data_IF_196742641306
#
_entry.id   IF_196742641306
#
_cell.length_a   1.000
_cell.length_b   1.000
_cell.length_c   1.000
_cell.angle_alpha   90.00
_cell.angle_beta   90.00
_cell.angle_gamma   90.00
#
_symmetry.space_group_name_H-M   'P 1'
#
loop_
_entity.id
_entity.type
_entity.pdbx_description
1 polymer ?
#
# COMPACT_ATOMS: atom_id res chain seq x y z
N UNK A 1 10.60 -22.71 6.59
CA UNK A 1 9.40 -23.45 6.79
C UNK A 1 8.79 -22.96 5.15
N UNK A 2 8.06 -24.22 5.06
CA UNK A 2 6.99 -23.69 3.47
C UNK A 2 5.79 -23.08 3.62
N UNK A 3 5.84 -22.07 2.60
CA UNK A 3 4.75 -21.12 3.15
C UNK A 3 3.88 -20.85 1.98
N UNK A 4 2.61 -21.07 1.66
CA UNK A 4 1.87 -21.07 0.30
C UNK A 4 1.09 -19.93 0.31
N UNK A 5 0.76 -18.97 -0.22
CA UNK A 5 0.13 -17.78 0.12
C UNK A 5 -1.02 -17.41 -1.67
N UNK A 6 -2.17 -17.96 -1.17
CA UNK A 6 -3.41 -17.83 -2.05
C UNK A 6 -3.99 -16.13 -1.98
N UNK A 7 -3.64 -15.59 -3.69
CA UNK A 7 -3.71 -14.15 -3.40
C UNK A 7 -4.45 -13.84 -4.80
N UNK A 8 -5.74 -12.97 -4.80
CA UNK A 8 -6.39 -12.40 -6.04
C UNK A 8 -5.06 -11.51 -6.38
N UNK A 9 -4.44 -11.09 -6.05
CA UNK A 9 -3.77 -9.74 -6.43
C UNK A 9 -2.82 -10.51 -8.16
N UNK A 10 -2.69 -9.89 -9.05
CA UNK A 10 -1.94 -9.95 -10.21
C UNK A 10 -0.55 -9.51 -9.94
N UNK A 11 0.48 -9.90 -10.25
CA UNK A 11 1.93 -8.85 -9.47
C UNK A 11 2.67 -7.79 -10.40
N UNK A 12 1.79 -7.69 -11.43
CA UNK A 12 1.69 -6.34 -12.49
C UNK A 12 1.23 -5.29 -11.87
N UNK A 13 -0.28 -5.63 -10.86
CA UNK A 13 -0.52 -4.55 -10.73
C UNK A 13 0.07 -3.65 -10.12
N UNK A 14 -0.08 -2.25 -10.07
CA UNK A 14 0.15 -1.17 -9.22
C UNK A 14 0.55 -1.43 -7.61
N UNK A 15 -0.56 -1.79 -6.97
CA UNK A 15 -0.39 -2.02 -6.02
C UNK A 15 -0.20 -3.25 -5.19
N UNK A 16 0.61 -4.03 -5.97
CA UNK A 16 1.55 -5.47 -5.64
C UNK A 16 2.74 -5.44 -5.09
N UNK A 17 3.09 -3.85 -5.33
CA UNK A 17 4.57 -3.94 -4.16
C UNK A 17 4.08 -4.38 -2.73
N UNK A 18 3.54 -4.30 -2.01
CA UNK A 18 3.73 -5.03 -1.00
C UNK A 18 3.49 -6.49 -0.57
N UNK A 19 2.85 -7.70 -1.50
CA UNK A 19 3.47 -8.57 -1.45
C UNK A 19 4.51 -9.24 -2.40
N UNK A 20 4.81 -8.59 -3.22
CA UNK A 20 5.96 -8.77 -4.07
C UNK A 20 7.32 -8.50 -2.96
N UNK A 21 7.22 -7.07 -2.48
CA UNK A 21 8.59 -7.15 -0.90
C UNK A 21 8.37 -7.62 0.36
N UNK A 22 7.08 -8.43 0.79
CA UNK A 22 7.04 -9.48 1.71
C UNK A 22 7.94 -10.46 1.10
N UNK A 23 7.24 -11.66 0.28
CA UNK A 23 7.39 -12.24 -0.62
C UNK A 23 9.17 -12.78 -0.74
N UNK A 24 10.00 -11.72 -1.30
CA UNK A 24 11.50 -11.65 -1.43
C UNK A 24 12.03 -11.76 -0.26
N UNK A 25 11.34 -10.80 0.68
CA UNK A 25 12.09 -11.00 2.16
C UNK A 25 11.80 -12.57 3.06
N UNK A 26 10.78 -13.22 2.77
CA UNK A 26 10.42 -14.30 3.04
C UNK A 26 11.34 -15.06 2.67
N UNK A 27 11.72 -15.27 1.53
CA UNK A 27 12.50 -16.26 0.61
C UNK A 27 14.20 -15.86 1.16
N UNK A 28 14.42 -14.55 1.90
CA UNK A 28 15.87 -14.21 1.71
C UNK A 28 16.00 -14.42 2.85
N UNK A 29 15.02 -14.98 4.19
CA UNK A 29 15.08 -15.41 5.12
C UNK A 29 15.04 -16.74 5.63
N UNK A 30 15.07 -17.40 4.15
CA UNK A 30 14.99 -18.98 4.12
C UNK A 30 13.86 -19.82 4.54
N UNK A 31 12.53 -19.23 3.74
CA UNK A 31 11.07 -19.52 3.46
C UNK A 31 11.56 -20.19 2.55
N UNK A 32 10.43 -21.26 1.93
CA UNK A 32 10.13 -21.90 1.10
C UNK A 32 8.60 -21.16 0.94
N UNK A 33 8.96 -20.04 -0.42
CA UNK A 33 7.37 -19.63 -0.63
C UNK A 33 7.03 -19.91 -1.95
N UNK A 34 5.39 -20.33 -2.25
CA UNK A 34 4.92 -20.45 -3.01
C UNK A 34 3.49 -19.62 -3.77
N UNK A 35 3.64 -18.72 -4.44
CA UNK A 35 2.29 -17.87 -4.62
C UNK A 35 1.68 -18.66 -5.34
N UNK A 36 -0.09 -18.72 -5.17
CA UNK A 36 -1.29 -18.95 -5.71
C UNK A 36 -1.95 -18.17 -6.75
N UNK A 37 -1.41 -17.26 -7.39
CA UNK A 37 -2.70 -16.45 -8.22
C UNK A 37 -2.62 -16.54 -9.75
N UNK A 38 -3.60 -15.63 -9.98
CA UNK A 38 -3.84 -15.67 -11.62
C UNK A 38 -3.08 -14.77 -12.45
N UNK A 39 -1.57 -15.13 -11.92
CA UNK A 39 -0.68 -14.53 -13.05
C UNK A 39 -0.64 -15.43 -14.04
N UNK A 40 -0.10 -15.17 -15.11
CA UNK A 40 0.10 -15.80 -15.99
C UNK A 40 2.06 -16.76 -16.07
N UNK A 41 2.34 -18.00 -15.82
CA UNK A 41 3.42 -18.59 -15.16
C UNK A 41 5.16 -17.72 -15.52
N UNK A 42 4.61 -16.80 -17.01
CA UNK A 42 5.91 -16.33 -17.67
C UNK A 42 6.42 -14.81 -16.74
N UNK A 43 5.61 -14.62 -15.80
CA UNK A 43 5.36 -13.30 -14.69
C UNK A 43 6.65 -13.61 -13.79
N UNK A 44 6.63 -15.08 -13.12
CA UNK A 44 7.18 -15.28 -11.92
C UNK A 44 8.65 -16.07 -12.71
N UNK A 45 9.46 -16.62 -13.86
CA UNK A 45 10.14 -16.99 -14.52
C UNK A 45 11.58 -16.89 -13.47
N UNK A 46 11.67 -15.50 -13.23
CA UNK A 46 12.75 -14.55 -12.78
C UNK A 46 12.91 -14.56 -10.91
N UNK A 47 11.65 -14.92 -10.42
CA UNK A 47 11.18 -14.54 -8.97
C UNK A 47 12.33 -15.52 -8.08
N UNK A 48 12.28 -15.14 -7.12
CA UNK A 48 12.88 -15.92 -6.09
C UNK A 48 11.58 -16.98 -5.34
N UNK A 49 10.90 -16.48 -5.62
CA UNK A 49 9.65 -17.78 -5.05
C UNK A 49 8.87 -18.46 -5.99
N UNK A 50 8.34 -20.09 -5.56
CA UNK A 50 8.00 -20.98 -6.79
C UNK A 50 6.32 -20.01 -6.90
N UNK A 51 5.82 -20.17 -8.05
CA UNK A 51 4.63 -19.39 -9.07
C UNK A 51 3.84 -21.14 -9.34
N UNK A 52 2.62 -21.36 -8.64
CA UNK A 52 1.43 -22.17 -9.05
C UNK A 52 0.23 -21.19 -9.77
N UNK A 53 0.06 -21.10 -10.70
CA UNK A 53 -0.41 -20.51 -11.46
C UNK A 53 -1.86 -20.79 -12.00
N UNK A 54 -3.11 -19.92 -11.69
CA UNK A 54 -4.59 -20.49 -11.92
C UNK A 54 -4.83 -19.52 -12.89
N UNK A 55 -3.91 -19.23 -13.88
CA UNK A 55 -4.64 -18.18 -14.84
C UNK A 55 -5.51 -19.13 -15.96
N UNK A 56 -6.52 -17.84 -16.55
CA UNK A 56 -7.60 -18.41 -17.43
C UNK A 56 -7.16 -17.30 -18.15
N UNK A 57 -7.54 -17.58 -19.68
CA UNK A 57 -7.74 -17.09 -20.57
C UNK A 57 -8.56 -15.54 -20.67
N UNK A 58 -10.02 -16.15 -19.90
CA UNK A 58 -11.07 -15.08 -19.83
C UNK A 58 -11.98 -15.14 -18.68
N UNK A 59 -12.01 -14.24 -18.00
CA UNK A 59 -12.51 -14.30 -16.70
C UNK A 59 -14.32 -13.50 -17.32
N UNK A 60 -15.56 -13.47 -16.68
CA UNK A 60 -16.93 -12.99 -16.40
C UNK A 60 -16.72 -12.10 -15.54
N UNK A 61 -16.79 -10.57 -16.33
CA UNK A 61 -17.22 -9.25 -15.68
C UNK A 61 -18.03 -9.93 -13.25
N UNK A 62 -17.55 -9.46 -12.91
CA UNK A 62 -17.85 -9.47 -11.46
C UNK A 62 -17.78 -11.02 -10.89
N UNK A 63 -17.48 -11.78 -11.74
CA UNK A 63 -17.57 -13.15 -11.31
C UNK A 63 -15.31 -13.89 -11.16
N UNK A 64 -14.82 -12.80 -11.30
CA UNK A 64 -13.51 -13.18 -11.57
C UNK A 64 -12.48 -13.97 -9.74
N UNK A 65 -13.20 -13.13 -9.07
CA UNK A 65 -12.76 -13.82 -8.03
C UNK A 65 -13.28 -15.58 -7.17
N UNK A 66 -14.31 -15.32 -7.96
CA UNK A 66 -15.17 -16.97 -7.28
C UNK A 66 -14.33 -17.75 -8.37
N UNK A 67 -14.31 -17.58 -9.50
CA UNK A 67 -13.41 -18.66 -10.20
C UNK A 67 -11.85 -18.97 -10.28
N UNK A 68 -11.26 -17.98 -9.94
CA UNK A 68 -9.86 -17.96 -9.33
C UNK A 68 -9.72 -18.88 -8.12
N UNK A 69 -11.00 -18.48 -7.13
CA UNK A 69 -10.86 -19.51 -6.00
C UNK A 69 -11.51 -20.91 -6.48
N UNK A 70 -12.53 -21.07 -7.21
CA UNK A 70 -12.74 -22.76 -7.69
C UNK A 70 -11.57 -23.18 -8.40
N UNK A 71 -10.45 -22.21 -9.12
CA UNK A 71 -9.18 -23.22 -9.68
C UNK A 71 -8.16 -23.64 -8.92
N UNK A 72 -8.13 -22.66 -7.60
CA UNK A 72 -7.27 -22.75 -6.64
C UNK A 72 -7.64 -23.70 -5.82
N UNK A 73 -9.09 -24.16 -5.64
CA UNK A 73 -9.25 -25.19 -4.84
C UNK A 73 -8.82 -26.67 -5.68
N UNK A 74 -8.93 -26.44 -7.15
CA UNK A 74 -8.34 -28.07 -7.44
C UNK A 74 -6.66 -28.01 -7.40
N UNK A 75 -5.94 -27.02 -7.17
CA UNK A 75 -4.32 -26.94 -6.62
C UNK A 75 -4.02 -27.60 -4.98
N UNK A 76 -5.09 -26.97 -4.59
CA UNK A 76 -5.38 -27.69 -2.90
C UNK A 76 -4.73 -28.68 -2.76
N UNK A 77 -5.85 -29.42 -3.34
CA UNK A 77 -6.09 -31.47 -3.00
C UNK A 77 -4.12 -31.62 -3.53
N UNK A 78 -3.83 -31.22 -4.39
CA UNK A 78 -2.77 -31.73 -4.84
C UNK A 78 -1.29 -30.83 -4.02
N UNK A 79 -1.45 -30.02 -3.00
CA UNK A 79 -0.76 -29.21 -2.53
C UNK A 79 -0.79 -30.01 -1.31
N UNK A 80 -1.34 -30.92 -0.76
CA UNK A 80 -1.92 -30.70 0.68
C UNK A 80 -0.63 -31.27 1.84
N UNK A 81 0.15 -31.59 1.22
CA UNK A 81 1.50 -32.24 1.96
C UNK A 81 2.20 -30.89 2.26
N UNK A 82 2.19 -29.51 1.40
CA UNK A 82 3.33 -28.83 1.03
C UNK A 82 3.68 -28.07 1.98
N UNK A 83 2.79 -27.65 2.64
CA UNK A 83 2.83 -26.00 3.25
C UNK A 83 2.58 -26.20 4.56
N UNK A 84 3.36 -25.63 5.17
CA UNK A 84 3.42 -25.26 7.24
C UNK A 84 2.01 -24.54 7.09
N UNK A 85 2.43 -23.34 6.62
CA UNK A 85 1.45 -22.17 7.09
C UNK A 85 0.79 -21.83 5.55
N UNK A 86 -0.09 -21.35 5.54
CA UNK A 86 -0.96 -20.59 4.20
C UNK A 86 -1.33 -19.17 4.54
N UNK A 87 -1.11 -18.83 4.28
CA UNK A 87 -1.42 -17.20 4.07
C UNK A 87 -2.60 -17.15 2.95
N UNK A 88 -3.77 -16.29 3.19
CA UNK A 88 -5.06 -16.22 2.28
C UNK A 88 -5.81 -14.78 2.24
N UNK A 89 -5.74 -14.54 1.26
CA UNK A 89 -6.49 -13.02 0.78
C UNK A 89 -7.91 -13.34 1.37
N UNK A 90 -8.34 -12.09 1.95
CA UNK A 90 -9.72 -12.51 2.61
C UNK A 90 -11.23 -12.87 1.61
N UNK A 91 -10.23 -12.01 0.13
CA UNK A 91 -11.53 -11.96 -0.90
C UNK A 91 -11.88 -13.93 -1.61
N UNK A 92 -10.98 -14.05 -1.56
CA UNK A 92 -10.88 -15.95 -1.77
C UNK A 92 -11.16 -16.69 -0.63
N UNK A 93 -11.15 -16.59 0.62
CA UNK A 93 -11.13 -17.32 1.78
C UNK A 93 -12.36 -18.11 1.85
N UNK A 94 -13.31 -17.47 1.63
CA UNK A 94 -14.48 -18.22 1.89
C UNK A 94 -14.75 -19.43 0.84
N UNK A 95 -14.04 -19.02 -0.37
CA UNK A 95 -14.38 -20.06 -1.50
C UNK A 95 -13.15 -21.34 -1.45
N UNK A 96 -12.30 -21.12 -0.84
CA UNK A 96 -11.26 -22.26 -0.57
C UNK A 96 -11.24 -22.76 0.85
N UNK A 97 -11.59 -22.42 2.13
CA UNK A 97 -11.66 -22.54 3.45
C UNK A 97 -12.05 -24.05 3.62
N UNK A 98 -13.10 -24.50 2.97
CA UNK A 98 -13.47 -25.83 3.11
C UNK A 98 -12.27 -27.13 2.94
N UNK A 99 -11.39 -27.15 1.89
CA UNK A 99 -11.03 -27.59 1.20
C UNK A 99 -9.47 -27.48 2.35
N UNK A 100 -8.95 -26.54 2.57
CA UNK A 100 -7.63 -26.01 3.68
C UNK A 100 -8.04 -26.55 4.99
N UNK A 101 -9.20 -26.59 5.39
CA UNK A 101 -9.53 -27.40 6.43
C UNK A 101 -9.39 -28.79 6.64
N UNK A 102 -9.01 -29.07 5.76
CA UNK A 102 -8.70 -30.91 5.28
C UNK A 102 -7.20 -30.99 5.33
N UNK A 103 -6.22 -30.00 5.20
CA UNK A 103 -5.40 -30.18 5.24
C UNK A 103 -4.55 -30.23 6.81
N UNK A 104 -5.09 -29.62 7.27
CA UNK A 104 -4.64 -29.56 9.08
C UNK A 104 -3.88 -28.51 9.27
N UNK A 105 -3.43 -27.59 8.26
CA UNK A 105 -2.79 -26.73 8.05
C UNK A 105 -2.80 -25.37 8.49
N UNK A 106 -2.25 -24.60 9.45
CA UNK A 106 -2.89 -23.43 10.02
C UNK A 106 -3.15 -22.54 8.64
N UNK A 107 -4.57 -21.34 8.54
CA UNK A 107 -4.07 -20.50 8.03
C UNK A 107 -4.51 -19.31 8.53
N UNK A 108 -3.80 -18.04 7.84
CA UNK A 108 -3.31 -16.73 8.18
C UNK A 108 -4.09 -15.73 6.99
N UNK A 109 -5.45 -15.16 7.38
CA UNK A 109 -5.93 -14.03 6.92
C UNK A 109 -5.18 -13.13 6.44
N UNK A 110 -5.19 -12.71 4.71
CA UNK A 110 -4.39 -11.81 4.91
C UNK A 110 -5.20 -10.30 4.41
N UNK A 111 -5.61 -9.27 4.99
CA UNK A 111 -7.00 -8.03 4.35
C UNK A 111 -5.93 -6.77 4.57
N UNK A 112 -5.31 -6.49 3.08
CA UNK A 112 -4.92 -5.23 2.83
C UNK A 112 -5.90 -4.17 2.56
N UNK A 113 -6.87 -4.00 2.25
CA UNK A 113 -8.18 -3.73 2.90
C UNK A 113 -9.66 -3.96 2.65
N UNK A 114 -10.34 -3.31 3.44
CA UNK A 114 -12.28 -3.62 3.23
C UNK A 114 -12.51 -3.50 1.79
N UNK A 115 -13.82 -3.81 1.65
CA UNK A 115 -13.98 -3.18 0.40
C UNK A 115 -14.65 -1.91 0.14
N UNK A 116 -13.93 -1.10 -1.11
CA UNK A 116 -13.98 0.12 -1.43
C UNK A 116 -15.36 0.72 -1.58
N UNK A 117 -15.77 0.11 -2.24
CA UNK A 117 -17.69 0.34 -3.07
C UNK A 117 -18.35 0.06 -2.30
N UNK A 118 -19.62 1.23 -2.78
CA UNK A 118 -20.94 1.51 -1.84
C UNK A 118 -21.63 0.72 -2.71
N UNK A 119 -21.86 0.21 -3.68
CA UNK A 119 -22.35 -0.31 -5.16
C UNK A 119 -23.36 -2.01 -4.44
N UNK A 120 -24.15 -2.31 -5.46
CA UNK A 120 -24.31 -3.50 -4.92
C UNK A 120 -23.19 -4.90 -4.88
N UNK A 121 -22.52 -4.54 -6.27
CA UNK A 121 -21.15 -5.35 -5.80
C UNK A 121 -20.56 -5.13 -4.73
N UNK A 122 -19.91 -3.83 -4.45
CA UNK A 122 -19.42 -3.35 -2.71
C UNK A 122 -20.38 -4.49 -1.46
N UNK A 123 -21.57 -4.03 -1.91
CA UNK A 123 -22.29 -4.81 -0.71
C UNK A 123 -21.91 -6.38 -0.12
N UNK A 124 -21.98 -7.07 -1.55
CA UNK A 124 -21.66 -8.48 -1.55
C UNK A 124 -20.36 -8.58 -1.31
N UNK A 125 -19.28 -7.83 -1.36
CA UNK A 125 -18.01 -7.95 -0.74
C UNK A 125 -17.58 -7.62 0.48
N UNK A 126 -18.56 -7.00 0.90
CA UNK A 126 -18.59 -6.21 2.67
C UNK A 126 -19.26 -7.81 3.36
N UNK A 127 -20.09 -8.31 2.54
CA UNK A 127 -20.63 -9.62 3.17
C UNK A 127 -19.38 -10.77 3.51
N UNK A 128 -18.64 -10.72 2.12
CA UNK A 128 -18.07 -11.75 2.08
C UNK A 128 -16.78 -11.58 2.88
N UNK A 129 -16.36 -9.90 3.14
CA UNK A 129 -15.43 -10.22 4.09
C UNK A 129 -15.56 -10.38 5.35
N UNK A 130 -16.92 -10.04 5.89
CA UNK A 130 -17.23 -9.71 7.40
C UNK A 130 -17.60 -11.55 7.52
N UNK A 131 -18.08 -12.09 6.39
CA UNK A 131 -17.60 -13.82 6.81
C UNK A 131 -16.67 -14.32 6.74
N UNK A 132 -15.47 -14.02 5.93
CA UNK A 132 -14.25 -14.34 6.21
C UNK A 132 -13.44 -13.57 7.65
N UNK A 133 -13.37 -13.04 8.04
CA UNK A 133 -13.39 -12.06 9.23
C UNK A 133 -13.74 -13.76 10.19
N UNK A 134 -15.19 -13.85 10.61
CA UNK A 134 -16.06 -14.72 10.91
C UNK A 134 -15.40 -15.81 11.55
N UNK A 135 -14.44 -16.32 10.64
CA UNK A 135 -14.10 -17.79 10.66
C UNK A 135 -13.31 -17.61 11.47
N UNK A 136 -12.27 -16.37 11.91
CA UNK A 136 -11.15 -16.11 13.12
C UNK A 136 -12.00 -16.69 14.25
N UNK A 137 -13.74 -16.06 14.46
CA UNK A 137 -14.45 -15.83 15.76
C UNK A 137 -14.68 -17.73 16.07
N UNK A 138 -14.96 -18.28 14.74
CA UNK A 138 -15.03 -19.91 14.56
C UNK A 138 -13.87 -20.82 15.20
N UNK A 139 -12.95 -20.22 15.50
CA UNK A 139 -11.44 -20.84 15.28
C UNK A 139 -11.37 -22.12 14.34
N UNK A 140 -11.57 -21.38 12.87
CA UNK A 140 -11.71 -21.94 11.77
C UNK A 140 -10.25 -21.39 11.18
N UNK A 141 -9.43 -19.94 11.42
CA UNK A 141 -8.10 -19.72 10.82
C UNK A 141 -7.69 -19.32 12.01
N UNK A 142 -6.56 -18.98 11.92
CA UNK A 142 -5.82 -18.95 13.34
C UNK A 142 -6.01 -17.18 13.66
N UNK A 143 -5.48 -16.90 13.20
CA UNK A 143 -5.05 -15.35 13.17
C UNK A 143 -5.13 -14.47 12.04
N UNK A 144 -4.98 -12.95 11.64
CA UNK A 144 -5.10 -12.54 10.84
C UNK A 144 -4.73 -11.01 10.59
N UNK A 145 -4.08 -10.52 9.33
CA UNK A 145 -2.97 -9.22 9.23
C UNK A 145 -3.94 -8.60 8.91
N UNK A 146 -3.45 -7.26 8.95
CA UNK A 146 -3.94 -6.21 8.36
C UNK A 146 -3.06 -5.08 8.23
N UNK A 147 -3.38 -3.81 7.23
CA UNK A 147 -2.31 -2.92 6.93
C UNK A 147 -1.39 -1.82 7.45
N UNK A 148 -2.43 -1.89 8.84
CA UNK A 148 -2.65 -0.22 9.83
C UNK A 148 -2.83 -0.57 11.14
N UNK A 149 -2.89 0.05 11.98
CA UNK A 149 -3.79 0.10 13.40
C UNK A 149 -5.26 0.75 12.73
N UNK A 150 -5.20 1.68 12.53
CA UNK A 150 -6.75 1.98 12.10
C UNK A 150 -7.64 0.83 12.07
N UNK A 151 -7.01 -0.26 10.38
CA UNK A 151 -7.57 -1.16 9.71
C UNK A 151 -7.94 -2.15 11.17
N UNK A 152 -7.16 -2.22 11.96
CA UNK A 152 -6.86 -3.33 13.11
C UNK A 152 -8.00 -3.43 14.04
N UNK A 153 -8.34 -1.70 14.35
CA UNK A 153 -9.29 -1.20 15.07
C UNK A 153 -10.33 -1.17 14.62
N UNK A 154 -10.72 -1.08 13.22
CA UNK A 154 -11.63 -1.44 12.32
C UNK A 154 -12.30 -2.95 12.51
N UNK A 155 -11.50 -3.72 12.17
CA UNK A 155 -11.81 -4.88 12.12
C UNK A 155 -12.41 -5.33 13.44
N UNK A 156 -11.60 -5.07 14.75
CA UNK A 156 -12.05 -5.55 16.33
C UNK A 156 -13.73 -5.34 16.21
N UNK A 157 -13.95 -4.02 16.20
CA UNK A 157 -15.05 -3.07 16.33
C UNK A 157 -16.42 -3.67 15.30
N UNK A 158 -15.81 -3.81 14.28
CA UNK A 158 -16.78 -4.16 13.26
C UNK A 158 -17.22 -5.64 12.92
N UNK A 159 -16.36 -6.88 13.99
CA UNK A 159 -16.36 -8.01 13.70
C UNK A 159 -16.69 -8.38 15.16
N UNK A 160 -16.28 -7.91 16.10
CA UNK A 160 -16.04 -8.20 17.65
C UNK A 160 -14.79 -9.34 17.71
N UNK A 161 -13.95 -8.96 17.36
CA UNK A 161 -11.90 -9.82 17.07
C UNK A 161 -11.91 -9.54 18.73
N UNK A 162 -11.77 -10.38 19.74
CA UNK A 162 -10.56 -10.11 20.68
C UNK A 162 -9.50 -9.58 20.66
N UNK A 163 -8.57 -9.00 21.39
CA UNK A 163 -7.44 -8.10 21.13
C UNK A 163 -6.14 -9.56 20.82
N UNK A 164 -5.29 -9.42 20.39
CA UNK A 164 -3.93 -10.41 20.29
C UNK A 164 -4.31 -11.18 18.52
N UNK A 165 -5.33 -11.44 18.37
CA UNK A 165 -5.73 -12.21 17.44
C UNK A 165 -5.35 -11.16 15.59
N UNK A 166 -5.29 -9.96 15.48
CA UNK A 166 -4.63 -9.61 14.15
C UNK A 166 -3.33 -8.67 14.72
N UNK A 167 -2.17 -8.82 13.72
CA UNK A 167 -1.23 -8.48 13.66
C UNK A 167 -0.99 -7.42 12.57
N UNK A 168 -0.53 -6.02 12.22
CA UNK A 168 -0.25 -5.19 11.77
C UNK A 168 0.71 -5.07 10.63
N UNK A 169 0.60 -5.23 9.45
CA UNK A 169 1.59 -5.05 8.35
C UNK A 169 1.37 -4.43 7.61
N UNK A 170 2.01 -2.73 8.19
CA UNK A 170 2.25 -1.81 7.72
C UNK A 170 3.36 -1.86 6.19
N UNK A 171 3.02 -0.94 5.56
CA UNK A 171 3.36 -0.61 4.63
C UNK A 171 4.86 -0.23 4.67
N UNK A 172 5.99 -0.61 4.22
CA UNK A 172 7.21 -0.56 3.96
C UNK A 172 8.02 0.16 2.65
N UNK A 173 9.15 0.40 2.97
CA UNK A 173 10.13 1.04 1.88
C UNK A 173 11.53 0.36 1.73
N UNK A 174 12.04 0.45 0.98
CA UNK A 174 13.21 -0.11 0.87
C UNK A 174 14.32 1.30 0.66
N UNK A 175 15.45 1.20 1.66
CA UNK A 175 15.61 2.60 1.63
C UNK A 175 17.49 2.15 1.21
N UNK A 176 17.29 1.28 0.28
CA UNK A 176 18.67 0.96 -0.53
C UNK A 176 18.54 1.56 -1.79
N UNK A 177 16.59 1.67 -1.89
CA UNK A 177 16.20 1.97 -3.50
C UNK A 177 15.76 3.30 -3.41
N UNK A 178 15.28 3.44 -2.20
CA UNK A 178 14.89 5.45 -1.95
C UNK A 178 15.41 5.65 -1.07
N UNK A 179 16.50 6.87 -1.53
CA UNK A 179 17.62 7.60 -0.86
C UNK A 179 17.44 8.75 -1.29
N UNK A 180 18.13 10.04 -0.32
CA UNK A 180 18.30 11.25 -0.91
C UNK A 180 19.73 11.39 -1.61
N UNK A 181 19.32 12.19 -2.84
CA UNK A 181 20.53 12.62 -3.55
C UNK A 181 21.04 14.36 -3.28
N UNK A 182 22.19 14.61 -3.34
CA UNK A 182 22.53 15.96 -3.08
C UNK A 182 21.43 16.57 -4.69
N UNK A 183 21.13 17.86 -3.91
CA UNK A 183 20.07 18.59 -5.33
C UNK A 183 20.85 19.63 -5.28
N UNK A 184 20.39 19.96 -6.60
CA UNK A 184 20.67 21.30 -7.41
C UNK A 184 19.96 22.52 -6.41
N UNK A 185 20.70 23.36 -5.59
CA UNK A 185 19.77 24.73 -5.72
C UNK A 185 19.03 25.15 -6.52
N UNK A 186 17.60 25.41 -6.05
CA UNK A 186 16.38 25.67 -6.81
C UNK A 186 15.74 26.79 -5.76
N UNK A 187 15.23 27.82 -6.60
CA UNK A 187 14.27 28.97 -5.96
C UNK A 187 13.46 28.49 -5.70
N UNK A 188 12.47 27.56 -5.92
CA UNK A 188 11.52 26.96 -6.25
C UNK A 188 11.07 25.35 -5.30
N UNK A 189 10.42 25.66 -5.10
CA UNK A 189 10.02 24.49 -3.97
C UNK A 189 9.64 23.17 -5.34
N UNK A 190 9.92 22.25 -5.18
CA UNK A 190 9.31 21.37 -6.03
C UNK A 190 8.64 19.98 -4.91
N UNK A 191 7.50 19.67 -5.49
CA UNK A 191 6.16 19.31 -5.15
C UNK A 191 6.44 18.09 -5.90
N UNK A 192 5.85 16.85 -5.25
CA UNK A 192 5.44 16.12 -6.07
C UNK A 192 4.27 14.49 -5.39
N UNK A 193 3.56 14.04 -6.43
CA UNK A 193 2.56 12.80 -6.24
C UNK A 193 2.72 12.06 -7.46
N UNK A 194 3.26 11.03 -6.47
CA UNK A 194 3.09 9.38 -7.49
C UNK A 194 2.00 8.96 -6.99
N UNK A 195 1.47 7.68 -8.65
CA UNK A 195 0.36 6.87 -7.62
C UNK A 195 -0.87 6.77 -8.59
N UNK A 196 -2.27 6.36 -8.35
CA UNK A 196 -3.21 6.37 -9.22
C UNK A 196 -3.45 7.37 -9.19
N UNK A 197 -4.22 8.42 -10.06
CA UNK A 197 -4.55 9.98 -10.57
C UNK A 197 -6.30 9.91 -10.99
N UNK A 198 -6.67 9.77 -9.28
CA UNK A 198 -8.18 9.45 -9.76
C UNK A 198 -8.54 10.65 -9.02
N UNK A 199 -9.76 10.87 -9.43
CA UNK A 199 -10.50 12.21 -8.93
C UNK A 199 -10.70 11.70 -6.91
N UNK A 200 -10.88 10.27 -6.60
CA UNK A 200 -11.26 10.23 -5.35
C UNK A 200 -10.33 10.41 -4.47
N UNK A 201 -9.14 10.55 -5.05
CA UNK A 201 -7.57 10.91 -4.03
C UNK A 201 -7.30 12.05 -4.08
N UNK A 202 -8.42 13.00 -4.45
CA UNK A 202 -7.92 14.44 -4.49
C UNK A 202 -6.64 15.04 -5.17
N UNK A 203 -6.41 14.23 -6.09
CA UNK A 203 -5.59 14.54 -6.52
C UNK A 203 -5.46 16.06 -7.77
N UNK A 204 -6.91 16.17 -8.00
CA UNK A 204 -7.63 17.48 -8.64
C UNK A 204 -7.19 18.67 -8.09
N UNK A 205 -6.83 18.64 -6.37
CA UNK A 205 -7.19 19.74 -5.81
C UNK A 205 -5.52 20.40 -5.47
N UNK A 206 -4.50 19.46 -6.12
CA UNK A 206 -3.10 19.57 -5.77
C UNK A 206 -2.37 20.34 -7.37
N UNK A 207 -3.52 20.85 -8.51
CA UNK A 207 -3.02 21.92 -9.12
C UNK A 207 -2.98 23.55 -8.62
N UNK A 208 -4.80 23.42 -7.77
CA UNK A 208 -5.10 24.70 -7.31
C UNK A 208 -4.23 24.86 -5.90
N UNK A 209 -3.92 24.24 -5.16
CA UNK A 209 -3.03 24.52 -4.09
C UNK A 209 -1.87 24.73 -4.84
N UNK A 210 -0.84 24.21 -5.65
CA UNK A 210 0.58 24.96 -6.18
C UNK A 210 -0.13 26.50 -7.12
N UNK A 211 -1.14 26.78 -7.88
CA UNK A 211 -1.68 27.81 -7.91
C UNK A 211 -1.84 29.03 -7.17
N UNK A 212 -2.26 28.40 -6.42
CA UNK A 212 -2.39 29.33 -4.71
C UNK A 212 -1.39 29.63 -3.93
N UNK A 213 -0.24 28.76 -4.05
CA UNK A 213 1.00 29.22 -3.63
C UNK A 213 1.83 29.86 -4.42
N UNK A 214 1.63 30.22 -5.82
CA UNK A 214 2.33 30.94 -7.02
C UNK A 214 1.38 32.52 -6.87
N UNK A 215 0.49 32.20 -6.58
CA UNK A 215 -0.57 33.55 -6.53
C UNK A 215 -0.56 34.42 -5.40
N UNK A 216 0.00 33.88 -4.48
CA UNK A 216 1.00 34.54 -2.99
C UNK A 216 2.50 34.16 -3.08
N UNK A 217 2.99 34.63 -3.94
CA UNK A 217 4.57 35.17 -4.23
C UNK A 217 5.51 33.84 -3.96
N UNK A 218 5.16 32.47 -3.93
CA UNK A 218 5.81 31.19 -3.56
C UNK A 218 6.36 30.54 -4.95
N UNK A 219 7.42 31.11 -5.44
CA UNK A 219 7.58 29.80 -6.41
C UNK A 219 7.77 28.07 -6.13
N UNK A 220 6.75 27.69 -7.09
CA UNK A 220 6.54 25.92 -6.86
C UNK A 220 6.03 25.42 -8.21
N UNK A 221 6.84 24.40 -8.04
CA UNK A 221 6.49 23.03 -9.42
C UNK A 221 6.18 22.38 -8.86
N UNK A 222 5.20 21.07 -9.41
CA UNK A 222 4.39 19.91 -9.09
C UNK A 222 4.80 18.86 -10.41
N UNK A 223 4.96 18.18 -9.59
CA UNK A 223 5.26 16.76 -10.69
C UNK A 223 4.32 15.92 -10.33
N UNK A 224 3.33 15.29 -11.01
CA UNK A 224 2.31 14.33 -11.04
C UNK A 224 2.66 13.06 -12.07
N UNK A 225 2.77 11.86 -11.04
CA UNK A 225 3.13 10.43 -11.76
C UNK A 225 2.31 9.35 -11.57
N UNK A 226 1.75 9.10 -12.96
CA UNK A 226 1.11 8.21 -12.72
C UNK A 226 0.07 8.20 -14.02
N UNK A 227 -1.24 7.28 -13.88
CA UNK A 227 -2.34 6.98 -14.39
C UNK A 227 -3.64 6.57 -13.63
N UNK A 228 -4.32 7.54 -13.62
CA UNK A 228 -5.97 7.45 -13.70
C UNK A 228 -7.16 8.00 -14.18
N UNK A 229 -8.53 8.03 -13.69
CA UNK A 229 -9.49 8.62 -14.27
C UNK A 229 -9.63 10.04 -14.65
N UNK A 230 -8.79 10.99 -14.08
CA UNK A 230 -8.50 12.39 -14.17
C UNK A 230 -7.07 12.60 -14.97
N UNK A 231 -6.07 11.32 -15.29
CA UNK A 231 -4.73 11.66 -15.84
C UNK A 231 -4.78 12.63 -17.13
N UNK A 232 -5.75 12.58 -18.28
CA UNK A 232 -6.19 13.24 -19.57
C UNK A 232 -6.58 14.74 -19.06
N UNK A 233 -7.40 14.86 -18.36
CA UNK A 233 -7.04 16.23 -17.42
C UNK A 233 -6.03 17.00 -16.95
N UNK A 234 -5.19 16.41 -16.12
CA UNK A 234 -4.24 17.22 -16.16
C UNK A 234 -3.42 17.13 -16.91
N UNK A 235 -2.86 16.50 -17.94
CA UNK A 235 -2.00 16.50 -18.98
C UNK A 235 -2.36 17.73 -19.98
N UNK A 236 -3.66 17.83 -20.49
CA UNK A 236 -3.96 19.07 -20.93
C UNK A 236 -3.84 20.59 -19.87
N UNK A 237 -3.79 20.56 -18.65
CA UNK A 237 -3.55 21.42 -17.79
C UNK A 237 -1.71 21.52 -17.75
N UNK A 238 -1.40 20.68 -17.96
CA UNK A 238 0.18 20.75 -17.96
C UNK A 238 1.06 21.53 -19.13
N UNK A 239 0.22 21.45 -20.36
CA UNK A 239 0.52 22.23 -21.44
C UNK A 239 0.08 23.47 -20.86
N UNK A 240 -0.50 23.83 -20.58
CA UNK A 240 -0.95 25.56 -19.99
C UNK A 240 -0.24 26.24 -19.35
N UNK A 241 0.51 25.48 -18.17
CA UNK A 241 0.93 25.70 -16.69
C UNK A 241 2.67 25.34 -16.68
N UNK A 242 3.55 26.53 -17.11
CA UNK A 242 5.10 25.36 -17.04
C UNK A 242 5.22 24.96 -15.75
N UNK A 243 4.86 25.61 -14.25
CA UNK A 243 4.78 24.88 -13.06
C UNK A 243 4.09 23.17 -12.79
N UNK A 244 3.71 23.04 -13.81
CA UNK A 244 3.13 21.43 -13.76
C UNK A 244 3.81 20.57 -14.49
N UNK A 245 4.17 19.26 -14.18
CA UNK A 245 4.87 18.39 -14.95
C UNK A 245 3.76 17.46 -14.96
N UNK A 246 3.15 16.63 -15.85
CA UNK A 246 2.85 15.24 -15.73
C UNK A 246 3.08 13.98 -16.88
N UNK A 247 4.02 13.07 -15.51
CA UNK A 247 4.38 11.75 -16.43
C UNK A 247 3.23 10.88 -16.18
N UNK A 248 3.34 9.82 -17.38
CA UNK A 248 2.05 8.84 -17.67
C UNK A 248 3.13 7.73 -15.96
N UNK A 249 2.38 6.58 -16.29
CA UNK A 249 2.26 5.64 -15.64
C UNK A 249 4.35 5.31 -15.99
N UNK A 250 5.31 4.98 -15.03
CA UNK A 250 6.48 4.40 -15.03
C UNK A 250 6.19 3.50 -14.44
N UNK A 251 7.61 2.67 -14.51
CA UNK A 251 7.91 1.61 -13.72
C UNK A 251 8.36 1.77 -12.38
N UNK A 252 8.16 1.24 -11.50
CA UNK A 252 8.20 1.37 -10.10
C UNK A 252 9.93 1.75 -9.82
N UNK A 253 10.61 0.61 -10.72
CA UNK A 253 12.38 1.51 -10.49
C UNK A 253 12.99 2.42 -10.96
N UNK A 254 11.85 3.23 -11.78
CA UNK A 254 11.90 4.53 -12.06
C UNK A 254 11.62 5.90 -11.41
N UNK A 255 10.99 5.53 -9.92
CA UNK A 255 10.16 6.31 -9.05
C UNK A 255 11.00 7.00 -8.24
N UNK A 256 12.29 5.84 -7.76
CA UNK A 256 13.39 7.02 -6.75
C UNK A 256 14.11 7.99 -7.21
N UNK A 257 14.46 7.87 -8.57
CA UNK A 257 14.98 8.55 -9.52
C UNK A 257 14.24 10.37 -9.76
N UNK A 258 12.97 10.13 -9.76
CA UNK A 258 11.73 11.64 -9.81
C UNK A 258 11.97 11.50 -8.37
N UNK A 259 11.79 10.99 -7.82
CA UNK A 259 11.93 11.28 -6.33
C UNK A 259 13.07 12.18 -5.55
N UNK A 260 13.99 11.69 -6.35
CA UNK A 260 15.67 12.77 -5.60
C UNK A 260 15.92 14.20 -6.07
N UNK A 261 14.48 14.07 -7.06
CA UNK A 261 14.94 15.42 -7.65
C UNK A 261 13.99 16.51 -6.82
N UNK A 262 13.03 16.02 -6.09
CA UNK A 262 11.94 16.67 -5.79
C UNK A 262 12.39 16.97 -4.06
N UNK A 263 11.31 18.04 -3.37
CA UNK A 263 11.53 18.35 -1.92
C UNK A 263 10.48 18.14 -1.20
N UNK A 264 9.11 18.15 -1.99
CA UNK A 264 7.96 17.97 -1.17
C UNK A 264 7.51 16.80 -1.68
N UNK A 265 6.97 15.77 -1.05
CA UNK A 265 5.87 14.47 -1.27
C UNK A 265 3.90 14.81 -0.79
N UNK A 266 3.24 14.96 -1.55
CA UNK A 266 1.96 15.29 -1.46
C UNK A 266 0.69 13.72 -0.83
N UNK A 267 -0.18 13.63 0.11
CA UNK A 267 -0.71 12.96 0.84
C UNK A 267 -2.38 13.64 0.51
N UNK A 268 -2.51 13.88 -0.74
CA UNK A 268 -3.66 14.44 -0.93
C UNK A 268 -5.61 13.52 -0.55
N UNK A 269 -5.46 12.23 -0.03
CA UNK A 269 -6.15 11.56 0.59
C UNK A 269 -7.19 12.05 1.17
N UNK A 270 -8.37 12.17 0.62
CA UNK A 270 -9.44 12.79 1.88
C UNK A 270 -9.67 11.79 3.16
N UNK A 271 -9.89 12.50 4.37
CA UNK A 271 -10.60 12.00 5.50
C UNK A 271 -12.31 11.09 4.98
N UNK A 272 -12.11 10.25 4.68
CA UNK A 272 -13.40 9.64 3.71
C UNK A 272 -13.77 7.89 3.34
N UNK A 273 -14.23 7.19 3.89
CA UNK A 273 -14.30 5.75 3.23
C UNK A 273 -13.78 4.93 3.96
N UNK A 274 -12.56 4.33 3.30
CA UNK A 274 -11.61 3.17 3.56
C UNK A 274 -10.45 3.86 3.63
N UNK A 275 -10.15 5.21 2.97
CA UNK A 275 -8.51 6.05 2.80
C UNK A 275 -8.11 5.79 4.62
N UNK A 276 -8.78 6.09 5.35
CA UNK A 276 -7.81 6.39 6.83
C UNK A 276 -7.35 5.03 7.30
N UNK A 277 -7.96 3.72 6.48
CA UNK A 277 -7.45 2.61 7.23
C UNK A 277 -6.74 1.93 6.19
N UNK A 278 -5.80 2.85 5.36
CA UNK A 278 -4.65 2.29 4.29
C UNK A 278 -3.07 2.90 5.13
N UNK A 279 -2.53 2.01 4.43
CA UNK A 279 -0.67 2.42 5.13
C UNK A 279 -0.41 2.89 3.59
N UNK A 280 -0.10 3.94 3.25
CA UNK A 280 0.22 4.39 1.90
C UNK A 280 2.03 3.77 1.55
N UNK A 281 2.22 3.09 0.64
CA UNK A 281 3.76 3.36 0.22
C UNK A 281 4.19 4.98 0.10
N UNK A 282 3.51 5.40 -0.69
CA UNK A 282 3.95 7.32 -0.64
C UNK A 282 4.81 7.71 0.33
N UNK A 283 4.16 7.39 1.23
CA UNK A 283 4.92 7.87 2.84
C UNK A 283 6.28 7.28 2.99
N UNK A 284 6.69 6.31 3.40
CA UNK A 284 7.90 5.49 2.84
C UNK A 284 8.99 6.25 2.12
N UNK A 285 8.56 6.35 1.09
CA UNK A 285 9.16 6.20 -0.06
C UNK A 285 9.63 7.22 -0.37
N UNK A 286 8.85 8.83 -0.13
CA UNK A 286 8.81 9.96 0.08
C UNK A 286 10.09 10.08 1.40
N UNK A 287 9.72 10.23 2.25
CA UNK A 287 10.43 10.00 3.67
C UNK A 287 11.79 9.72 3.45
N UNK A 288 12.13 7.88 2.79
CA UNK A 288 13.47 7.66 2.37
C UNK A 288 14.05 8.52 1.79
N UNK A 289 13.38 8.84 0.27
CA UNK A 289 13.94 9.96 -0.46
C UNK A 289 14.22 11.45 -0.51
N UNK A 290 14.25 11.58 1.32
CA UNK A 290 14.98 12.53 2.02
C UNK A 290 13.67 13.93 1.73
N UNK A 291 12.11 13.22 1.37
CA UNK A 291 11.48 14.94 1.18
C UNK A 291 10.78 14.99 2.02
N UNK A 292 9.95 16.16 2.69
CA UNK A 292 9.48 16.54 3.38
C UNK A 292 7.62 16.26 3.02
N UNK A 293 7.02 15.76 4.20
CA UNK A 293 5.74 15.74 3.12
C UNK A 293 4.54 16.67 4.33
N UNK A 294 3.85 17.36 3.09
CA UNK A 294 2.57 17.77 3.31
C UNK A 294 1.11 16.97 2.50
N UNK A 295 0.04 16.83 3.86
CA UNK A 295 -1.10 15.91 3.20
C UNK A 295 -2.24 16.15 4.18
N UNK A 296 -3.43 15.64 4.17
CA UNK A 296 -4.75 15.87 4.75
C UNK A 296 -4.75 14.79 6.11
N UNK A 297 -4.81 15.48 6.95
CA UNK A 297 -5.00 14.52 8.07
C UNK A 297 -5.71 13.91 8.35
N UNK A 298 -5.75 12.03 8.50
CA UNK A 298 -6.01 11.31 9.18
C UNK A 298 -5.23 9.98 9.22
N UNK A 299 -5.79 9.22 9.92
CA UNK A 299 -5.13 8.04 10.62
C UNK A 299 -4.09 7.26 9.36
N UNK A 300 -4.56 7.08 8.03
CA UNK A 300 -3.88 6.57 7.45
C UNK A 300 -2.75 7.23 6.94
N UNK A 301 -2.39 8.78 6.90
CA UNK A 301 -1.29 8.90 6.75
C UNK A 301 -0.51 9.63 8.20
N UNK A 302 -1.03 9.50 9.26
CA UNK A 302 -0.67 9.41 10.90
C UNK A 302 0.33 8.98 10.97
N UNK A 303 1.76 8.18 11.64
CA UNK A 303 1.81 7.59 12.18
C UNK A 303 3.06 8.30 13.38
N UNK A 304 3.28 7.51 14.77
CA UNK A 304 3.60 7.84 15.77
C UNK A 304 4.75 8.86 16.03
N UNK A 305 5.29 9.24 14.87
CA UNK A 305 6.22 9.78 14.68
C UNK A 305 5.92 11.75 13.61
N UNK A 306 4.48 11.44 13.74
CA UNK A 306 4.38 12.49 13.21
C UNK A 306 4.21 14.04 13.64
N UNK A 307 4.83 14.96 14.37
CA UNK A 307 4.46 15.96 14.62
C UNK A 307 5.61 17.16 14.16
N UNK A 308 6.24 16.93 13.33
CA UNK A 308 7.54 17.61 12.82
C UNK A 308 6.89 18.39 12.06
N UNK A 309 7.76 19.68 12.34
CA UNK A 309 8.09 21.04 11.24
C UNK A 309 8.08 20.05 9.50
N UNK A 310 8.39 19.14 9.61
CA UNK A 310 9.06 18.02 8.49
C UNK A 310 7.76 17.10 7.50
N UNK A 311 6.96 17.00 8.70
CA UNK A 311 5.53 16.28 7.82
C UNK A 311 3.93 16.66 8.52
N UNK A 312 4.16 17.75 7.75
CA UNK A 312 2.34 18.67 7.77
C UNK A 312 2.02 17.90 7.92
N UNK A 313 0.21 17.88 8.44
CA UNK A 313 -0.66 17.35 7.92
C UNK A 313 -2.15 18.17 8.73
N UNK A 314 -2.64 18.68 7.54
CA UNK A 314 -3.69 19.39 7.88
C UNK A 314 -5.37 19.46 7.22
N UNK A 315 -6.05 19.55 8.35
CA UNK A 315 -7.39 18.96 7.90
C UNK A 315 -7.75 19.58 6.36
N UNK A 316 -9.00 18.79 5.49
CA UNK A 316 -9.01 19.24 4.67
C UNK A 316 -9.82 20.74 4.03
N UNK A 317 -10.43 21.35 4.90
CA UNK A 317 -10.84 22.39 4.57
C UNK A 317 -9.73 23.55 4.78
N UNK A 318 -8.94 23.06 5.66
CA UNK A 318 -7.24 24.12 5.78
C UNK A 318 -6.65 24.29 4.57
N UNK A 319 -6.43 23.28 3.97
CA UNK A 319 -5.36 22.59 3.08
C UNK A 319 -4.57 23.79 2.66
N UNK A 320 -5.17 24.69 1.67
CA UNK A 320 -4.37 25.66 1.27
C UNK A 320 -4.23 26.78 1.89
N UNK A 321 -4.33 26.98 2.85
CA UNK A 321 -4.42 28.62 3.62
C UNK A 321 -3.36 27.98 4.54
N UNK A 322 -3.15 26.87 5.16
CA UNK A 322 -2.72 26.08 6.50
C UNK A 322 -0.91 25.55 5.37
N UNK A 323 -0.93 25.37 4.18
CA UNK A 323 -0.32 24.75 3.06
C UNK A 323 0.84 26.05 2.87
N UNK A 324 -0.20 26.95 2.72
CA UNK A 324 0.48 28.78 2.21
C UNK A 324 1.57 28.98 3.59
N UNK A 325 0.71 28.82 4.23
CA UNK A 325 2.26 29.62 6.07
C UNK A 325 2.96 28.18 6.10
N UNK A 326 2.54 27.23 5.91
CA UNK A 326 4.09 26.18 5.89
C UNK A 326 4.50 26.10 4.70
N UNK A 327 4.40 26.62 3.85
CA UNK A 327 5.63 26.41 2.30
C UNK A 327 6.00 28.04 2.66
N UNK A 328 5.50 29.08 3.60
CA UNK A 328 6.06 30.19 3.68
C UNK A 328 7.45 29.87 4.45
N UNK A 329 7.27 29.31 5.45
CA UNK A 329 8.46 28.68 6.77
C UNK A 329 9.34 27.98 6.42
N UNK A 330 9.17 27.89 4.93
CA UNK A 330 10.45 26.57 4.80
C UNK A 330 11.55 27.74 3.93
N UNK A 331 12.89 27.17 4.72
CA UNK A 331 14.27 27.63 3.98
C UNK A 331 14.73 26.36 3.74
N UNK A 332 15.89 27.20 2.79
CA UNK A 332 16.90 26.11 2.63
C UNK A 332 17.58 24.85 3.38
N UNK A 333 17.58 25.86 4.56
CA UNK A 333 18.46 24.82 6.02
C UNK A 333 17.19 23.97 6.68
N UNK A 334 16.03 24.41 6.42
CA UNK A 334 14.58 23.36 7.00
C UNK A 334 14.21 22.53 5.95
N UNK A 335 14.45 22.53 4.88
CA UNK A 335 14.55 21.79 3.44
C UNK A 335 15.49 20.68 3.51
N UNK A 336 17.31 21.27 3.85
CA UNK A 336 17.99 20.09 4.15
C UNK A 336 18.09 19.28 5.40
N UNK A 337 17.72 20.12 6.62
CA UNK A 337 17.45 19.45 8.33
C UNK A 337 16.28 18.48 7.93
N UNK A 338 15.41 18.81 7.16
CA UNK A 338 14.18 18.00 6.77
C UNK A 338 14.46 16.28 6.59
N UNK A 339 15.25 16.60 5.14
CA UNK A 339 15.69 15.81 4.72
C UNK A 339 16.16 14.33 5.29
N UNK A 340 17.75 15.05 6.65
CA UNK A 340 18.07 14.40 7.12
C UNK A 340 16.87 13.65 7.84
N UNK A 341 16.10 14.09 8.85
CA UNK A 341 15.31 13.59 9.59
C UNK A 341 14.45 12.62 9.22
N UNK A 342 13.33 13.11 7.60
CA UNK A 342 13.04 12.08 7.00
C UNK A 342 13.43 10.78 6.76
N UNK A 343 14.83 10.86 6.11
CA UNK A 343 15.84 9.75 5.74
C UNK A 343 15.61 8.84 6.98
N UNK A 344 15.91 9.66 8.51
CA UNK A 344 16.43 8.58 9.84
C UNK A 344 14.89 8.01 10.41
N UNK A 345 13.75 8.92 9.90
CA UNK A 345 12.37 8.35 9.90
C UNK A 345 12.09 6.83 9.38
N UNK A 346 12.39 7.12 8.12
CA UNK A 346 12.28 6.20 7.36
C UNK A 346 13.00 4.55 7.50
N UNK A 347 14.54 4.85 7.38
CA UNK A 347 15.32 3.78 8.30
C UNK A 347 14.74 3.15 9.41
N UNK A 348 14.63 3.69 10.42
CA UNK A 348 14.42 3.45 11.97
C UNK A 348 12.45 2.64 11.93
N UNK A 349 11.60 3.15 11.03
CA UNK A 349 10.68 3.20 11.45
C UNK A 349 9.49 2.30 10.48
N UNK A 350 10.24 2.66 8.72
CA UNK A 350 9.34 2.27 7.91
C UNK A 350 10.18 1.22 6.80
N UNK A 351 11.20 0.55 7.20
CA UNK A 351 11.76 -0.35 6.20
C UNK A 351 10.60 -1.68 6.28
N UNK A 352 10.77 -2.32 5.26
CA UNK A 352 10.17 -3.62 4.95
C UNK A 352 10.77 -4.89 6.03
N UNK A 353 11.72 -4.41 6.65
CA UNK A 353 12.41 -5.36 7.44
C UNK A 353 11.42 -5.46 8.63
N UNK A 354 10.96 -4.29 8.89
CA UNK A 354 10.03 -4.52 10.60
C UNK A 354 8.46 -5.02 10.11
N UNK A 355 8.36 -5.31 8.83
CA UNK A 355 6.91 -5.34 8.54
C UNK A 355 7.01 -7.06 8.36
N UNK A 356 8.15 -7.48 7.75
CA UNK A 356 8.25 -9.18 7.75
C UNK A 356 8.66 -9.91 8.63
N UNK A 357 9.23 -8.85 9.70
CA UNK A 357 9.79 -9.46 11.62
C UNK A 357 7.93 -9.93 11.86
N UNK A 358 7.13 -8.71 11.31
CA UNK A 358 5.89 -9.45 12.27
C UNK A 358 5.21 -10.46 11.49
N UNK A 359 4.98 -10.16 10.55
CA UNK A 359 4.32 -11.61 9.24
C UNK A 359 5.26 -12.52 9.71
N UNK A 360 6.43 -12.58 9.43
CA UNK A 360 7.24 -13.96 10.13
C UNK A 360 6.98 -14.48 11.62
N UNK A 361 7.16 -13.37 12.56
CA UNK A 361 6.56 -14.19 13.93
C UNK A 361 5.17 -14.82 14.20
N UNK A 362 4.28 -13.75 13.11
CA UNK A 362 2.75 -14.41 12.65
C UNK A 362 2.60 -16.19 12.56
N UNK A 363 3.68 -16.16 11.48
CA UNK A 363 4.00 -17.43 10.79
C UNK A 363 4.32 -18.41 11.48
N UNK A 364 5.64 -18.15 12.38
CA UNK A 364 5.74 -18.85 13.28
C UNK A 364 4.85 -19.78 14.62
N UNK A 365 4.15 -18.57 14.83
CA UNK A 365 3.65 -18.36 16.32
C UNK A 365 2.45 -19.59 15.46
N UNK A 366 2.03 -19.42 14.35
CA UNK A 366 0.71 -20.51 13.69
C UNK A 366 1.63 -21.47 13.55
N UNK A 367 2.64 -21.87 13.05
CA UNK A 367 3.18 -23.27 13.16
C UNK A 367 3.49 -23.64 14.37
N UNK A 368 3.76 -23.24 15.19
CA UNK A 368 3.96 -24.02 17.03
C UNK A 368 2.48 -24.11 17.40
N UNK A 369 1.64 -23.33 17.28
CA UNK A 369 -0.11 -23.91 17.75
C UNK A 369 -1.30 -25.18 16.98
N UNK A 370 0.16 -25.81 16.01
CA UNK A 370 -0.24 -27.27 15.96
C UNK A 370 -0.13 -28.39 16.34
#
# INVERSE_FOLDING_TARGET
>A
MRVVWYTIRNFEDMCATTPIELAKRLVERGHELTIVNSDKPERHENEVWSHSSVWEERYKPGFRAKKIALNMRKRIVNLVDEADVYLVDWAILLHIAKELRKTNTPVILIDRSPPAYSNLLGRLQWFAWKKSWRLLLKGKILSGCVVSEAHKKFVEEKIGIPPGKISVLNAGVDSRIFFPENKSNSDALRFVYHGQLDKNRGVLALPLFIQHLINNNIKAELTLIGRGDVSSRLKIMSGNYSWLTVHDLVPHSTIPSLLRKQDIGLLPMPNRGIWPLASPLKRGEYLASGLLVFGIKHSGHSFKFVDSQHYKLVDLENFHEEGLRWAQSLTQKTLSNGAIEARNIAERYLCWDHTVDVLENVIKDAFQTQ
#
